data_IF_692043602480
#
_entry.id   IF_692043602480
#
_cell.length_a   1.000
_cell.length_b   1.000
_cell.length_c   1.000
_cell.angle_alpha   90.00
_cell.angle_beta   90.00
_cell.angle_gamma   90.00
#
_symmetry.space_group_name_H-M   'P 1'
#
loop_
_entity.id
_entity.type
_entity.pdbx_description
1 polymer ?
#
# COMPACT_ATOMS: atom_id res chain seq x y z
N UNK A 1 69.87 -17.39 0.06
CA UNK A 1 70.29 -18.16 -1.09
C UNK A 1 68.83 -18.26 -1.86
N UNK A 2 68.75 -19.59 -0.49
CA UNK A 2 67.23 -20.10 -0.89
C UNK A 2 65.75 -19.05 -0.30
N UNK A 3 66.29 -18.50 0.73
CA UNK A 3 65.01 -17.38 1.31
C UNK A 3 64.96 -16.42 0.81
N UNK A 4 65.33 -16.14 0.07
CA UNK A 4 66.27 -14.35 -1.10
C UNK A 4 64.51 -15.39 -2.29
N UNK A 5 64.69 -15.94 -2.80
CA UNK A 5 64.06 -17.05 -3.82
C UNK A 5 62.65 -16.74 -3.37
N UNK A 6 62.27 -17.57 -2.22
CA UNK A 6 61.15 -17.70 -1.97
C UNK A 6 60.27 -16.11 -1.59
N UNK A 7 61.54 -14.63 -1.19
CA UNK A 7 60.74 -13.75 -0.68
C UNK A 7 60.13 -13.36 -2.35
N UNK A 8 61.01 -13.38 -2.72
CA UNK A 8 60.93 -12.88 -4.58
C UNK A 8 59.83 -13.42 -5.59
N UNK A 9 59.34 -14.84 -5.35
CA UNK A 9 58.49 -15.24 -5.21
C UNK A 9 57.24 -14.92 -4.55
N UNK A 10 56.93 -14.84 -3.91
CA UNK A 10 55.89 -13.98 -2.81
C UNK A 10 55.49 -13.01 -3.05
N UNK A 11 56.36 -11.69 -3.14
CA UNK A 11 56.39 -10.44 -4.00
C UNK A 11 55.77 -10.48 -5.20
N UNK A 12 55.92 -11.08 -6.37
CA UNK A 12 55.49 -11.60 -7.80
C UNK A 12 54.04 -11.87 -7.69
N UNK A 13 54.26 -13.05 -6.41
CA UNK A 13 52.32 -13.66 -6.54
C UNK A 13 51.46 -12.61 -6.25
N UNK A 14 52.20 -11.75 -5.07
CA UNK A 14 51.31 -10.43 -4.29
C UNK A 14 50.89 -9.59 -5.61
N UNK A 15 51.94 -9.51 -6.70
CA UNK A 15 52.05 -8.59 -7.56
C UNK A 15 51.03 -8.98 -8.69
N UNK A 16 50.65 -10.13 -8.97
CA UNK A 16 49.83 -10.85 -9.92
C UNK A 16 48.15 -10.90 -9.52
N UNK A 17 48.45 -10.98 -8.02
CA UNK A 17 47.05 -11.33 -7.18
C UNK A 17 46.41 -9.74 -7.06
N UNK A 18 47.33 -8.44 -7.15
CA UNK A 18 46.83 -7.15 -7.29
C UNK A 18 46.35 -6.69 -8.45
N UNK A 19 47.45 -6.92 -9.88
CA UNK A 19 46.62 -7.06 -11.05
C UNK A 19 44.97 -8.15 -11.06
N UNK A 20 45.28 -8.93 -10.83
CA UNK A 20 43.80 -9.66 -11.35
C UNK A 20 42.38 -9.31 -10.49
N UNK A 21 42.76 -8.41 -8.99
CA UNK A 21 41.81 -7.98 -8.70
C UNK A 21 41.50 -6.67 -9.15
N UNK A 22 42.38 -5.75 -9.31
CA UNK A 22 42.23 -4.63 -10.41
C UNK A 22 41.09 -4.89 -11.59
N UNK A 23 41.76 -6.57 -12.36
CA UNK A 23 40.77 -6.71 -13.29
C UNK A 23 39.25 -6.86 -13.11
N UNK A 24 39.22 -7.39 -12.09
CA UNK A 24 37.74 -8.27 -11.39
C UNK A 24 37.06 -6.99 -11.19
N UNK A 25 37.81 -6.17 -10.66
CA UNK A 25 37.07 -4.41 -10.31
C UNK A 25 36.32 -3.85 -11.46
N UNK A 26 36.93 -3.86 -12.57
CA UNK A 26 36.53 -3.38 -13.81
C UNK A 26 34.68 -3.82 -14.15
N UNK A 27 34.68 -5.19 -13.66
CA UNK A 27 33.70 -5.87 -13.78
C UNK A 27 32.48 -5.46 -12.88
N UNK A 28 30.67 -5.61 -12.82
CA UNK A 28 30.09 -4.93 -11.88
C UNK A 28 29.78 -6.18 -11.22
N UNK A 29 29.82 -6.25 -9.68
CA UNK A 29 29.80 -6.74 -8.34
C UNK A 29 28.61 -7.91 -9.13
N UNK A 30 27.44 -7.69 -9.82
CA UNK A 30 26.31 -7.95 -9.80
C UNK A 30 26.53 -9.48 -11.25
N UNK A 31 27.27 -9.42 -11.43
CA UNK A 31 27.79 -10.84 -12.90
C UNK A 31 28.64 -11.41 -11.82
N UNK A 32 29.07 -11.24 -10.76
CA UNK A 32 29.76 -12.38 -9.77
C UNK A 32 29.11 -13.05 -8.80
N UNK A 33 28.53 -12.15 -8.12
CA UNK A 33 27.68 -12.82 -7.44
C UNK A 33 26.32 -13.21 -7.58
N UNK A 34 25.31 -14.52 -7.48
CA UNK A 34 24.18 -14.71 -7.53
C UNK A 34 23.42 -13.24 -6.66
N UNK A 35 22.63 -13.22 -7.88
CA UNK A 35 21.37 -11.96 -6.93
C UNK A 35 20.53 -12.57 -5.95
N UNK A 36 20.90 -11.85 -4.72
CA UNK A 36 20.29 -12.82 -3.53
C UNK A 36 18.68 -12.76 -3.52
N UNK A 37 17.97 -13.96 -3.48
CA UNK A 37 16.70 -14.46 -3.52
C UNK A 37 15.71 -13.36 -2.62
N UNK A 38 15.82 -12.51 -1.99
CA UNK A 38 15.40 -11.65 -1.75
C UNK A 38 15.16 -10.37 -2.42
N UNK A 39 16.31 -10.58 -3.05
CA UNK A 39 16.46 -9.03 -4.30
C UNK A 39 15.19 -9.67 -5.01
N UNK A 40 16.19 -10.59 -5.79
CA UNK A 40 14.80 -11.29 -6.73
C UNK A 40 13.47 -11.25 -6.23
N UNK A 41 12.98 -11.47 -5.36
CA UNK A 41 11.74 -11.86 -4.56
C UNK A 41 11.15 -10.56 -4.65
N UNK A 42 11.39 -9.65 -4.26
CA UNK A 42 10.83 -8.25 -4.10
C UNK A 42 10.83 -7.45 -5.24
N UNK A 43 11.56 -8.13 -6.58
CA UNK A 43 11.05 -7.51 -8.10
C UNK A 43 9.72 -7.84 -8.28
N UNK A 44 9.74 -9.69 -7.67
CA UNK A 44 8.69 -10.35 -8.70
C UNK A 44 7.34 -10.45 -7.69
N UNK A 45 7.39 -10.13 -6.60
CA UNK A 45 6.56 -10.20 -5.54
C UNK A 45 6.04 -8.85 -4.41
N UNK A 46 5.04 -8.18 -5.13
CA UNK A 46 4.56 -6.72 -4.34
C UNK A 46 4.71 -6.85 -3.27
N UNK A 47 3.92 -7.93 -2.88
CA UNK A 47 3.07 -7.93 -1.37
C UNK A 47 3.46 -8.87 -0.39
N UNK A 48 4.76 -8.44 -0.64
CA UNK A 48 5.57 -9.38 0.66
C UNK A 48 6.24 -8.54 1.80
N UNK A 49 5.75 -7.06 1.41
CA UNK A 49 5.97 -6.33 2.68
C UNK A 49 5.22 -6.62 4.56
N UNK A 50 6.48 -6.47 5.30
CA UNK A 50 6.40 -6.78 6.87
C UNK A 50 5.60 -5.23 7.26
N UNK A 51 4.69 -5.84 7.96
CA UNK A 51 3.79 -4.86 8.70
C UNK A 51 4.35 -3.98 9.81
N UNK A 52 5.37 -2.89 8.91
CA UNK A 52 5.98 -1.85 9.57
C UNK A 52 5.17 -0.65 9.54
N UNK A 53 5.39 0.10 10.70
CA UNK A 53 4.70 1.68 10.75
C UNK A 53 5.36 2.04 9.64
N UNK A 54 4.44 3.26 9.06
CA UNK A 54 4.64 4.14 7.80
C UNK A 54 6.07 4.89 8.18
N UNK A 55 6.34 5.35 9.24
CA UNK A 55 6.85 6.66 9.57
C UNK A 55 8.18 5.65 9.47
N UNK A 56 9.13 4.48 10.36
CA UNK A 56 9.89 3.53 9.90
C UNK A 56 10.19 2.84 8.54
N UNK A 57 9.34 2.84 7.49
CA UNK A 57 9.44 2.58 6.33
C UNK A 57 10.15 3.87 5.09
N UNK A 58 9.47 4.95 5.87
CA UNK A 58 9.92 6.02 5.03
C UNK A 58 11.56 6.47 5.60
N UNK A 59 11.54 6.15 6.66
CA UNK A 59 13.12 6.47 7.34
C UNK A 59 14.12 5.47 6.96
N UNK A 60 13.63 4.47 6.80
CA UNK A 60 14.71 3.24 5.96
C UNK A 60 14.69 3.46 4.65
N UNK A 61 13.31 3.81 3.89
CA UNK A 61 14.00 4.61 2.22
C UNK A 61 14.65 5.24 2.06
N UNK A 62 14.40 6.14 3.12
CA UNK A 62 15.59 7.56 2.84
C UNK A 62 17.06 7.25 3.15
N UNK A 63 17.29 6.36 3.96
CA UNK A 63 18.69 5.79 4.21
C UNK A 63 19.08 5.02 3.24
N UNK A 64 17.81 4.34 2.94
CA UNK A 64 18.53 2.81 2.02
C UNK A 64 18.97 3.92 0.24
N UNK A 65 18.56 5.37 -0.21
CA UNK A 65 18.42 6.13 -0.92
C UNK A 65 19.95 6.85 -0.54
N UNK A 66 20.33 7.87 0.45
CA UNK A 66 20.80 7.79 0.94
C UNK A 66 22.63 7.01 0.94
N UNK A 67 22.65 5.81 1.44
CA UNK A 67 23.55 4.68 1.28
C UNK A 67 23.60 4.58 -0.31
N UNK A 68 23.09 4.30 -1.08
CA UNK A 68 22.93 3.77 -2.73
C UNK A 68 23.74 5.11 -2.95
N UNK A 69 23.82 6.43 -2.62
CA UNK A 69 24.52 7.73 -3.59
C UNK A 69 25.37 7.80 -3.14
N UNK A 70 25.70 7.02 -1.85
CA UNK A 70 27.31 7.79 -0.92
C UNK A 70 28.70 6.55 -1.11
N UNK A 71 29.23 7.46 -2.07
CA UNK A 71 30.99 6.61 -2.83
C UNK A 71 31.48 5.85 -2.01
N UNK A 72 31.74 6.65 -0.59
CA UNK A 72 32.68 5.54 0.75
C UNK A 72 31.94 4.47 0.67
N UNK A 73 29.93 4.05 0.34
CA UNK A 73 29.58 2.65 0.62
C UNK A 73 29.88 1.53 -0.78
N UNK A 74 30.76 2.25 -1.72
CA UNK A 74 30.57 1.26 -2.82
C UNK A 74 31.77 -0.14 -2.53
N UNK A 75 31.41 -0.99 -2.14
CA UNK A 75 32.48 -1.96 -2.09
C UNK A 75 32.82 -2.85 -3.01
N UNK A 76 34.07 -3.22 -2.73
CA UNK A 76 34.75 -4.21 -4.04
C UNK A 76 34.64 -5.68 -3.87
N UNK A 77 34.15 -6.27 -5.07
CA UNK A 77 34.14 -7.86 -4.94
C UNK A 77 35.08 -8.56 -3.99
N UNK A 78 36.13 -8.38 -4.22
CA UNK A 78 37.02 -8.68 -3.47
C UNK A 78 36.91 -8.49 -1.86
N UNK A 79 36.22 -7.35 -1.30
CA UNK A 79 36.25 -6.34 0.05
C UNK A 79 34.90 -7.49 0.57
N UNK A 80 33.65 -7.82 -0.45
CA UNK A 80 32.41 -8.31 -0.12
C UNK A 80 32.85 -9.87 -0.24
N UNK A 81 34.11 -10.18 -0.71
CA UNK A 81 34.26 -11.89 -0.63
C UNK A 81 35.20 -11.43 1.11
N UNK A 82 35.84 -10.80 1.22
CA UNK A 82 36.69 -10.88 2.24
C UNK A 82 35.75 -10.47 3.64
N UNK A 83 34.26 -9.07 3.56
CA UNK A 83 33.32 -9.77 4.54
C UNK A 83 32.80 -10.67 4.64
N UNK A 84 32.59 -11.34 4.20
CA UNK A 84 31.71 -13.17 3.55
C UNK A 84 32.29 -13.83 4.41
N UNK A 85 34.15 -13.79 4.55
CA UNK A 85 34.83 -14.77 4.67
C UNK A 85 35.25 -14.44 6.46
N UNK A 86 35.07 -13.72 6.58
CA UNK A 86 35.63 -12.44 8.19
C UNK A 86 34.03 -13.22 8.74
N UNK A 87 33.19 -12.90 8.17
CA UNK A 87 31.49 -12.93 8.81
C UNK A 87 31.68 -14.41 9.13
N UNK A 88 31.81 -15.15 8.64
CA UNK A 88 31.71 -16.84 8.07
C UNK A 88 32.69 -17.31 9.72
N UNK A 89 33.71 -16.54 9.05
CA UNK A 89 34.52 -17.17 10.50
C UNK A 89 34.04 -16.46 12.15
N UNK A 90 33.57 -15.38 12.06
CA UNK A 90 32.55 -15.10 13.08
C UNK A 90 31.47 -15.54 13.17
N UNK A 91 30.99 -16.12 12.72
CA UNK A 91 30.13 -16.85 13.03
C UNK A 91 30.18 -18.28 13.26
N UNK A 92 31.18 -19.38 12.81
CA UNK A 92 31.85 -20.10 13.23
C UNK A 92 32.29 -20.32 14.84
N UNK A 93 32.73 -18.88 15.34
CA UNK A 93 33.05 -18.77 16.78
C UNK A 93 32.46 -18.61 17.27
N UNK A 94 30.73 -18.25 16.96
CA UNK A 94 29.61 -17.62 17.75
C UNK A 94 28.90 -18.78 18.33
N UNK A 95 28.79 -19.74 17.15
CA UNK A 95 27.53 -21.27 16.96
C UNK A 95 28.24 -22.39 17.63
N UNK A 96 28.66 -22.79 18.72
CA UNK A 96 28.19 -23.61 19.30
C UNK A 96 27.33 -23.74 20.50
N UNK A 97 26.04 -23.44 19.91
CA UNK A 97 24.85 -23.90 20.35
C UNK A 97 23.51 -23.48 19.76
N UNK A 98 22.49 -24.07 19.86
CA UNK A 98 21.31 -24.14 19.18
C UNK A 98 21.15 -24.48 17.60
N UNK A 99 20.38 -25.90 17.45
CA UNK A 99 20.01 -26.41 15.83
C UNK A 99 18.77 -25.05 15.45
N UNK A 100 18.61 -25.34 14.46
CA UNK A 100 17.85 -25.79 13.14
C UNK A 100 17.75 -24.03 12.26
N UNK A 101 17.80 -24.44 10.96
CA UNK A 101 17.52 -24.06 9.59
C UNK A 101 18.25 -23.08 9.08
N UNK A 102 18.13 -22.73 7.99
CA UNK A 102 17.89 -23.92 6.49
C UNK A 102 18.82 -23.74 5.50
N UNK A 103 19.55 -24.69 4.65
CA UNK A 103 20.71 -24.70 4.46
C UNK A 103 20.57 -23.60 2.57
N UNK A 104 21.10 -22.81 2.89
CA UNK A 104 21.32 -21.78 1.61
C UNK A 104 22.17 -22.69 0.62
N UNK A 105 22.14 -23.13 -0.79
CA UNK A 105 23.01 -24.21 -1.65
C UNK A 105 24.04 -23.60 -1.62
N UNK A 106 25.28 -23.56 -0.79
CA UNK A 106 26.82 -23.59 -0.89
C UNK A 106 27.05 -25.11 -1.81
N UNK A 107 27.01 -25.10 -2.94
CA UNK A 107 27.50 -26.63 -3.72
C UNK A 107 28.75 -27.33 -2.34
N UNK A 108 27.80 -27.50 -1.31
CA UNK A 108 29.00 -28.97 -0.53
C UNK A 108 28.51 -29.82 -1.29
N UNK A 109 29.55 -31.08 -1.92
CA UNK A 109 29.27 -32.29 -2.47
C UNK A 109 29.25 -33.25 -1.11
N UNK A 110 28.28 -32.86 -0.50
CA UNK A 110 27.92 -34.07 0.39
C UNK A 110 27.92 -35.45 -0.26
N UNK A 111 29.41 -36.63 0.35
CA UNK A 111 29.54 -37.75 -0.56
C UNK A 111 28.74 -38.39 0.34
N UNK A 112 27.21 -38.89 -0.26
CA UNK A 112 25.84 -39.42 0.42
C UNK A 112 26.46 -40.66 -0.16
N UNK A 113 27.15 -41.72 0.53
CA UNK A 113 26.89 -43.51 0.48
C UNK A 113 25.24 -43.71 0.21
N UNK A 114 25.17 -43.39 -1.15
CA UNK A 114 23.97 -44.64 -1.34
C UNK A 114 24.21 -46.10 -1.61
N UNK A 115 24.04 -46.80 -0.26
CA UNK A 115 24.75 -47.95 0.16
C UNK A 115 24.16 -49.49 -1.03
N UNK A 116 22.78 -49.09 -1.75
CA UNK A 116 22.16 -49.99 -2.32
C UNK A 116 21.11 -49.15 -3.17
N UNK A 117 20.75 -49.50 -4.70
CA UNK A 117 19.94 -49.15 -5.71
C UNK A 117 18.44 -48.94 -5.26
N UNK A 118 18.41 -50.17 -4.75
CA UNK A 118 17.28 -50.22 -4.57
C UNK A 118 16.18 -49.44 -3.24
N UNK A 119 17.17 -48.72 -2.28
CA UNK A 119 16.74 -47.80 -1.55
C UNK A 119 16.31 -46.52 -2.17
N UNK A 120 17.27 -46.15 -3.09
CA UNK A 120 16.79 -44.47 -4.44
C UNK A 120 15.72 -45.12 -4.75
N UNK A 121 15.35 -46.55 -5.36
CA UNK A 121 14.52 -46.29 -5.96
C UNK A 121 13.00 -46.63 -5.26
N UNK A 122 13.20 -47.42 -4.56
CA UNK A 122 11.78 -46.63 -2.96
C UNK A 122 11.36 -45.70 -2.88
N UNK A 123 12.93 -44.72 -2.33
CA UNK A 123 12.51 -43.35 -2.02
C UNK A 123 11.58 -42.56 -3.47
N UNK A 124 12.64 -42.80 -4.57
CA UNK A 124 11.71 -42.22 -5.87
C UNK A 124 10.26 -42.48 -5.86
N UNK A 125 9.91 -43.83 -5.88
CA UNK A 125 8.27 -43.89 -6.07
C UNK A 125 7.93 -43.81 -4.61
N UNK A 126 8.21 -43.70 -3.23
CA UNK A 126 7.51 -43.06 -2.18
C UNK A 126 7.10 -41.98 -2.25
N UNK A 127 8.22 -41.17 -2.91
CA UNK A 127 8.13 -39.71 -3.59
C UNK A 127 7.35 -38.80 -4.76
N UNK A 128 7.26 -39.94 -5.83
CA UNK A 128 6.22 -40.03 -6.99
C UNK A 128 4.90 -40.25 -6.23
N UNK A 129 4.35 -41.11 -5.48
CA UNK A 129 3.35 -41.71 -5.03
C UNK A 129 2.54 -40.64 -3.76
N UNK A 130 3.57 -40.04 -3.32
CA UNK A 130 3.15 -38.69 -2.27
C UNK A 130 2.41 -37.13 -3.16
N UNK A 131 3.70 -37.44 -4.61
CA UNK A 131 2.74 -36.31 -5.29
C UNK A 131 1.54 -36.63 -6.20
N UNK A 132 1.43 -37.86 -6.68
CA UNK A 132 0.13 -38.94 -7.38
C UNK A 132 -0.85 -38.45 -6.23
N UNK A 133 -0.73 -38.51 -4.91
CA UNK A 133 -2.00 -38.43 -3.63
C UNK A 133 -2.52 -37.35 -3.69
N UNK A 134 -1.40 -36.02 -3.33
CA UNK A 134 -1.54 -34.68 -3.54
C UNK A 134 -2.53 -34.27 -4.94
N UNK A 135 -2.29 -34.46 -5.64
CA UNK A 135 -2.62 -34.56 -6.92
C UNK A 135 -4.49 -35.03 -7.04
N UNK A 136 -4.73 -36.15 -6.53
CA UNK A 136 -5.83 -36.92 -6.39
C UNK A 136 -6.78 -36.12 -5.39
N UNK A 137 -5.81 -35.47 -4.19
CA UNK A 137 -6.78 -35.01 -3.14
C UNK A 137 -7.10 -33.93 -3.55
N UNK A 138 -6.83 -32.97 -4.67
CA UNK A 138 -7.22 -31.75 -4.94
C UNK A 138 -8.34 -32.09 -6.13
N UNK A 139 -8.61 -33.25 -6.95
CA UNK A 139 -9.43 -33.49 -7.62
C UNK A 139 -10.81 -34.26 -7.01
N UNK A 140 -10.62 -34.84 -6.31
CA UNK A 140 -11.85 -34.97 -5.51
C UNK A 140 -12.60 -34.46 -4.34
N UNK A 141 -12.10 -33.55 -4.32
CA UNK A 141 -12.84 -32.53 -3.03
C UNK A 141 -13.99 -31.72 -3.63
N UNK A 142 -15.49 -32.44 -3.87
CA UNK A 142 -16.63 -32.54 -3.68
C UNK A 142 -17.21 -33.71 -2.57
N UNK A 143 -16.90 -33.68 -1.78
CA UNK A 143 -18.90 -33.91 -1.07
C UNK A 143 -18.02 -33.93 0.85
N UNK A 144 -18.67 -32.74 1.56
CA UNK A 144 -19.14 -32.79 2.85
C UNK A 144 -18.60 -33.30 4.08
N UNK A 145 -17.54 -32.99 4.85
CA UNK A 145 -18.28 -32.97 5.76
C UNK A 145 -16.68 -32.23 7.20
N UNK A 146 -17.41 -31.97 7.94
CA UNK A 146 -17.67 -30.20 8.86
C UNK A 146 -15.87 -30.63 9.77
N UNK A 147 -15.23 -29.44 9.73
CA UNK A 147 -14.60 -28.82 10.80
C UNK A 147 -15.16 -27.41 11.38
N UNK A 148 -15.44 -27.62 12.62
CA UNK A 148 -16.12 -26.12 13.09
C UNK A 148 -15.24 -25.27 12.74
N UNK A 149 -14.94 -24.37 12.07
CA UNK A 149 -14.38 -22.49 12.24
C UNK A 149 -15.11 -21.98 13.50
N UNK A 150 -14.26 -22.17 14.37
CA UNK A 150 -15.04 -21.07 15.91
C UNK A 150 -15.42 -19.94 14.86
N UNK A 151 -16.44 -19.18 14.84
CA UNK A 151 -16.47 -17.79 14.59
C UNK A 151 -15.97 -17.21 15.81
N UNK A 152 -15.02 -16.66 15.90
CA UNK A 152 -14.60 -15.29 17.14
C UNK A 152 -15.86 -14.25 16.94
N UNK A 153 -16.39 -14.78 17.96
CA UNK A 153 -17.71 -13.85 18.14
C UNK A 153 -17.10 -11.79 18.07
N UNK A 154 -18.06 -11.08 17.39
CA UNK A 154 -17.80 -9.99 17.30
C UNK A 154 -17.66 -9.13 18.81
N UNK A 155 -17.76 -9.52 19.77
CA UNK A 155 -17.59 -9.11 20.93
C UNK A 155 -16.16 -8.93 21.17
N UNK A 156 -15.02 -9.81 20.93
CA UNK A 156 -13.90 -10.03 21.43
C UNK A 156 -13.00 -8.59 20.95
N UNK A 157 -13.08 -8.64 20.07
CA UNK A 157 -12.46 -7.76 19.05
C UNK A 157 -12.44 -6.00 18.84
N UNK A 158 -13.49 -6.05 20.09
CA UNK A 158 -14.22 -4.59 19.77
C UNK A 158 -13.60 -4.17 21.62
N UNK A 159 -13.38 -5.72 22.83
CA UNK A 159 -12.33 -5.43 23.68
C UNK A 159 -11.33 -4.87 23.90
N UNK A 160 -10.23 -5.59 22.99
CA UNK A 160 -8.68 -5.33 23.17
C UNK A 160 -8.38 -4.06 22.32
N UNK A 161 -9.58 -3.43 21.42
CA UNK A 161 -9.28 -1.95 21.30
C UNK A 161 -9.45 -1.25 22.22
N UNK A 162 -10.69 -1.54 23.23
CA UNK A 162 -10.57 -0.58 23.93
C UNK A 162 -9.48 -0.66 25.78
N UNK A 163 -8.71 -1.48 25.96
CA UNK A 163 -7.63 -1.56 26.53
C UNK A 163 -6.46 -0.54 26.20
N UNK A 164 -6.25 -0.93 24.63
CA UNK A 164 -4.94 0.09 24.51
C UNK A 164 -5.21 1.70 24.61
N UNK A 165 -6.49 2.43 24.77
CA UNK A 165 -6.38 4.14 24.92
C UNK A 165 -6.40 4.03 26.60
N UNK A 166 -6.55 3.15 27.65
CA UNK A 166 -6.20 3.24 28.48
C UNK A 166 -5.19 3.60 29.55
N UNK A 167 -4.07 2.60 28.25
CA UNK A 167 -2.60 2.34 28.80
C UNK A 167 -1.65 3.57 28.51
N UNK A 168 -1.92 4.74 28.20
CA UNK A 168 -0.78 5.34 27.55
C UNK A 168 -1.14 6.49 28.30
N UNK A 169 -1.75 6.80 29.96
CA UNK A 169 -1.82 8.03 30.59
C UNK A 169 -1.52 7.92 31.92
N UNK A 170 -0.36 7.25 32.31
CA UNK A 170 0.31 7.90 33.57
C UNK A 170 1.67 7.39 33.09
N UNK A 171 2.40 8.42 33.17
CA UNK A 171 3.34 8.79 34.03
C UNK A 171 4.35 10.44 33.64
N UNK A 172 3.86 11.11 34.46
CA UNK A 172 5.08 12.20 34.91
C UNK A 172 3.77 13.04 36.28
N UNK A 173 4.38 12.74 37.45
CA UNK A 173 4.15 13.51 38.61
C UNK A 173 5.62 13.94 38.62
N UNK A 174 6.04 15.20 38.75
CA UNK A 174 5.10 16.40 39.78
C UNK A 174 5.61 17.66 38.85
N UNK A 175 4.87 18.78 39.40
CA UNK A 175 5.16 20.03 40.17
C UNK A 175 3.87 21.20 39.43
N UNK A 176 3.11 22.06 40.44
CA UNK A 176 2.38 23.04 40.61
C UNK A 176 1.09 22.97 40.73
N UNK A 177 0.57 23.17 42.06
CA UNK A 177 -0.46 23.73 41.75
C UNK A 177 -1.13 24.92 42.02
N UNK A 178 -2.32 24.55 41.28
CA UNK A 178 -3.34 26.21 40.60
C UNK A 178 -4.58 25.80 40.06
N UNK A 179 -5.20 26.31 40.12
CA UNK A 179 -6.87 26.05 39.92
C UNK A 179 -7.24 25.88 38.68
N UNK A 180 -8.63 25.19 38.87
CA UNK A 180 -9.41 25.04 37.22
C UNK A 180 -9.68 26.46 36.52
N UNK A 181 -9.64 26.72 35.20
CA UNK A 181 -10.11 27.47 34.43
C UNK A 181 -11.16 27.00 33.77
N UNK A 182 -12.40 28.19 33.50
CA UNK A 182 -13.17 27.71 32.85
C UNK A 182 -13.42 27.11 31.68
N UNK A 183 -14.60 26.47 31.03
CA UNK A 183 -14.88 26.10 29.73
C UNK A 183 -14.75 27.52 28.62
N UNK A 184 -13.84 27.12 28.03
CA UNK A 184 -13.83 27.80 26.67
C UNK A 184 -14.73 27.86 25.70
N UNK A 185 -15.81 27.86 25.91
CA UNK A 185 -16.72 27.54 24.25
C UNK A 185 -16.29 28.79 23.01
N UNK A 186 -15.99 27.77 21.98
CA UNK A 186 -15.31 28.63 20.98
C UNK A 186 -16.94 29.05 20.40
N UNK A 187 -16.82 30.49 20.41
CA UNK A 187 -17.66 31.08 19.51
C UNK A 187 -17.53 31.77 18.03
N UNK A 188 -17.99 31.63 17.31
CA UNK A 188 -18.36 31.71 15.89
C UNK A 188 -18.48 33.31 16.08
N UNK A 189 -18.10 34.16 14.76
CA UNK A 189 -18.40 35.46 15.05
C UNK A 189 -19.85 35.74 14.85
N UNK A 190 -20.69 35.21 14.62
CA UNK A 190 -22.22 35.02 14.86
C UNK A 190 -22.55 34.81 16.37
N UNK A 191 -21.62 34.83 17.37
CA UNK A 191 -22.43 33.95 18.87
C UNK A 191 -22.69 32.76 19.07
N UNK A 192 -22.44 31.90 18.37
CA UNK A 192 -22.75 30.65 18.31
C UNK A 192 -21.87 29.81 18.73
N UNK A 193 -22.16 28.67 19.76
CA UNK A 193 -20.96 27.61 20.13
C UNK A 193 -20.74 26.62 19.58
N UNK A 194 -19.57 26.62 18.45
CA UNK A 194 -19.56 25.35 17.40
C UNK A 194 -18.80 24.43 18.53
N UNK A 195 -19.45 23.17 18.11
CA UNK A 195 -19.16 21.91 18.24
C UNK A 195 -17.88 21.01 17.42
N UNK A 196 -16.89 21.66 16.35
CA UNK A 196 -16.58 21.43 15.13
C UNK A 196 -15.23 21.67 15.82
N UNK A 197 -14.04 20.37 15.81
CA UNK A 197 -12.68 20.67 15.78
C UNK A 197 -12.06 20.64 14.85
N UNK A 198 -12.41 21.92 13.81
CA UNK A 198 -11.58 22.13 12.70
C UNK A 198 -12.29 23.38 12.37
N UNK A 199 -11.08 24.03 12.35
CA UNK A 199 -11.36 25.73 12.15
C UNK A 199 -11.33 25.79 10.49
N UNK A 200 -11.83 25.79 9.78
CA UNK A 200 -11.75 26.37 8.45
C UNK A 200 -12.00 27.77 8.41
N UNK A 201 -11.00 28.34 9.42
CA UNK A 201 -11.03 30.06 9.29
C UNK A 201 -9.79 30.29 8.22
N UNK A 202 -9.91 30.60 6.91
CA UNK A 202 -9.71 31.90 6.01
C UNK A 202 -8.28 32.12 5.80
N UNK A 203 -7.28 30.94 5.65
CA UNK A 203 -6.27 31.01 4.71
C UNK A 203 -6.80 30.59 3.66
N UNK A 204 -6.93 31.53 3.03
CA UNK A 204 -7.49 30.71 0.97
C UNK A 204 -5.79 30.56 1.18
N UNK A 205 -5.23 29.63 1.00
CA UNK A 205 -3.57 29.00 0.54
C UNK A 205 -3.65 29.29 -0.58
N UNK A 206 -2.71 29.56 -1.17
CA UNK A 206 -2.75 29.76 -2.41
C UNK A 206 -2.43 28.87 -3.02
N UNK A 207 -2.95 27.82 -4.09
CA UNK A 207 -3.01 26.22 -4.28
C UNK A 207 -1.45 26.28 -4.84
N UNK A 208 -1.15 24.42 -3.83
CA UNK A 208 0.45 24.54 -3.96
C UNK A 208 0.68 24.68 -5.79
N UNK A 209 1.87 24.99 -5.91
CA UNK A 209 2.80 25.14 -7.71
C UNK A 209 2.31 23.50 -8.32
N UNK A 210 2.05 23.34 -8.87
CA UNK A 210 1.08 21.75 -9.34
C UNK A 210 -0.20 21.16 -9.09
N UNK A 211 -0.94 21.98 -7.98
CA UNK A 211 -2.22 21.77 -7.78
C UNK A 211 -3.51 21.84 -8.62
N UNK A 212 -3.12 23.01 -9.19
CA UNK A 212 -4.12 24.02 -10.34
C UNK A 212 -4.80 22.82 -11.31
N UNK A 213 -6.10 22.92 -11.28
CA UNK A 213 -6.79 22.16 -12.36
C UNK A 213 -6.20 22.70 -13.57
N UNK A 214 -5.65 21.50 -14.34
CA UNK A 214 -5.40 21.89 -15.75
C UNK A 214 -6.96 22.43 -16.64
N UNK A 215 -6.65 23.67 -17.27
CA UNK A 215 -7.86 24.12 -18.11
C UNK A 215 -7.64 23.27 -19.46
N UNK A 216 -8.25 22.06 -19.56
CA UNK A 216 -7.91 21.76 -20.36
C UNK A 216 -8.75 21.70 -22.01
N UNK A 217 -9.18 23.00 -21.49
CA UNK A 217 -10.37 23.96 -22.87
C UNK A 217 -9.27 24.95 -23.74
N UNK A 218 -8.79 25.33 -21.87
CA UNK A 218 -7.89 26.54 -22.71
C UNK A 218 -6.84 25.64 -23.47
N UNK A 219 -6.00 24.50 -22.79
CA UNK A 219 -5.01 23.92 -23.36
C UNK A 219 -5.27 23.33 -24.98
N UNK A 220 -6.73 22.87 -25.34
CA UNK A 220 -7.36 22.43 -26.25
C UNK A 220 -7.36 23.77 -27.34
N UNK A 221 -7.74 24.98 -27.07
CA UNK A 221 -7.95 26.11 -27.58
C UNK A 221 -6.86 26.60 -27.88
N UNK A 222 -5.81 26.62 -27.31
CA UNK A 222 -3.95 27.43 -27.61
C UNK A 222 -3.43 25.88 -28.61
N UNK A 223 -3.98 24.81 -28.44
CA UNK A 223 -3.32 23.98 -29.18
C UNK A 223 -3.70 24.01 -30.48
N UNK A 224 -5.02 24.75 -31.06
CA UNK A 224 -6.13 24.17 -31.89
C UNK A 224 -5.42 25.42 -32.86
N UNK A 225 -5.53 26.69 -32.11
CA UNK A 225 -4.77 28.15 -32.64
C UNK A 225 -3.59 28.33 -32.97
N UNK A 226 -2.60 27.34 -32.35
CA UNK A 226 -1.18 26.95 -33.24
C UNK A 226 -1.01 26.44 -34.04
N UNK A 227 -1.93 25.07 -34.39
CA UNK A 227 -2.32 24.64 -35.87
C UNK A 227 -3.03 25.02 -36.93
N UNK A 228 -3.95 25.81 -36.32
CA UNK A 228 -4.44 26.45 -37.34
C UNK A 228 -3.27 27.99 -38.19
N UNK A 229 -2.70 28.82 -37.00
CA UNK A 229 -1.19 29.66 -37.21
C UNK A 229 -0.23 28.83 -38.08
N UNK A 230 0.25 27.53 -37.54
CA UNK A 230 1.28 26.95 -38.55
C UNK A 230 0.35 26.29 -40.10
N UNK A 231 -1.00 26.29 -40.18
CA UNK A 231 -1.65 25.95 -41.08
C UNK A 231 -1.76 27.22 -42.50
N UNK A 232 -1.89 28.25 -41.71
CA UNK A 232 -2.12 29.45 -42.54
C UNK A 232 -0.48 30.20 -43.06
N UNK A 233 0.13 30.20 -41.90
CA UNK A 233 1.79 30.32 -42.56
C UNK A 233 1.97 29.18 -43.38
N UNK A 234 2.06 27.76 -43.42
CA UNK A 234 2.37 27.31 -44.67
C UNK A 234 1.93 27.40 -46.01
N UNK A 235 0.46 27.63 -45.91
CA UNK A 235 -0.31 28.39 -46.97
C UNK A 235 0.34 30.04 -47.80
N UNK A 236 0.51 30.65 -46.89
CA UNK A 236 1.05 32.31 -47.28
C UNK A 236 2.92 31.92 -47.39
N UNK A 237 3.29 31.23 -46.64
CA UNK A 237 5.10 31.70 -46.95
C UNK A 237 5.47 29.74 -46.48
N UNK A 238 5.84 28.84 -47.42
CA UNK A 238 6.56 27.59 -46.96
C UNK A 238 7.82 28.44 -45.93
N UNK A 239 8.56 28.91 -46.17
CA UNK A 239 9.88 29.23 -45.34
C UNK A 239 9.52 30.12 -44.08
N UNK A 240 9.06 30.64 -43.93
CA UNK A 240 8.42 31.29 -42.72
C UNK A 240 7.35 30.45 -41.48
N UNK A 241 7.09 29.25 -42.49
CA UNK A 241 6.25 28.27 -41.64
C UNK A 241 7.30 26.98 -41.41
N UNK A 242 8.25 27.21 -41.59
CA UNK A 242 9.36 25.89 -41.28
C UNK A 242 10.06 26.98 -39.83
N UNK A 243 10.71 28.28 -40.58
CA UNK A 243 11.00 29.03 -39.53
C UNK A 243 10.33 28.81 -38.26
N UNK A 244 8.95 28.80 -38.22
CA UNK A 244 8.09 29.08 -36.97
C UNK A 244 7.65 27.70 -36.62
N UNK A 245 8.09 26.44 -37.19
CA UNK A 245 8.21 25.18 -36.58
C UNK A 245 9.22 24.54 -35.89
N UNK A 246 10.51 25.60 -36.61
CA UNK A 246 11.95 25.29 -35.65
C UNK A 246 11.99 26.09 -34.53
N UNK A 247 11.49 27.01 -34.77
CA UNK A 247 11.76 28.11 -33.24
C UNK A 247 10.60 27.49 -32.20
N UNK A 248 9.69 27.04 -32.78
CA UNK A 248 8.69 26.27 -31.64
C UNK A 248 9.47 25.39 -31.29
N UNK A 249 9.88 24.33 -31.90
CA UNK A 249 10.59 22.68 -31.70
C UNK A 249 11.78 23.04 -30.82
N UNK A 250 12.74 23.85 -30.68
CA UNK A 250 14.08 24.67 -29.74
C UNK A 250 13.68 25.02 -28.72
N UNK A 251 12.12 26.13 -28.69
CA UNK A 251 11.38 26.39 -27.72
C UNK A 251 10.75 25.33 -26.74
N UNK A 252 10.20 24.30 -27.29
CA UNK A 252 9.58 23.01 -26.37
C UNK A 252 10.53 22.16 -25.99
N UNK A 253 11.83 21.85 -26.83
CA UNK A 253 13.05 21.45 -26.20
C UNK A 253 13.68 21.79 -24.97
N UNK A 254 13.40 23.22 -24.99
CA UNK A 254 14.22 24.12 -23.96
C UNK A 254 13.17 24.09 -22.69
N UNK A 255 12.10 23.90 -23.15
CA UNK A 255 11.18 24.30 -21.69
C UNK A 255 11.06 22.34 -21.09
N UNK A 256 10.88 21.65 -22.14
CA UNK A 256 11.30 20.18 -22.22
C UNK A 256 12.46 19.85 -20.83
N UNK A 257 13.92 20.47 -21.17
CA UNK A 257 14.84 20.57 -20.42
C UNK A 257 15.13 21.01 -18.63
N UNK A 258 14.14 22.40 -19.10
CA UNK A 258 13.75 22.86 -17.72
C UNK A 258 12.35 22.16 -16.86
N UNK A 259 11.58 21.31 -17.61
CA UNK A 259 11.11 20.23 -16.27
C UNK A 259 9.65 20.68 -16.63
N UNK A 260 9.83 21.54 -17.69
CA UNK A 260 8.03 21.71 -18.19
C UNK A 260 7.26 20.77 -18.49
N UNK A 261 6.43 20.05 -17.95
CA UNK A 261 5.10 19.06 -18.82
C UNK A 261 4.58 19.78 -19.84
N UNK A 262 5.13 19.87 -21.14
CA UNK A 262 4.17 19.92 -22.44
C UNK A 262 3.07 19.53 -22.79
N UNK A 263 2.15 20.13 -22.78
CA UNK A 263 0.53 19.34 -23.21
C UNK A 263 -0.76 20.20 -24.30
N UNK A 264 0.15 19.99 -25.50
CA UNK A 264 0.03 20.62 -26.75
C UNK A 264 -1.33 19.57 -27.45
N UNK A 265 -0.78 18.25 -27.99
CA UNK A 265 -1.96 17.32 -28.68
C UNK A 265 -3.18 17.86 -28.18
N UNK A 266 -4.09 18.23 -29.53
CA UNK A 266 -5.41 18.19 -29.33
C UNK A 266 -5.88 17.17 -29.25
N UNK A 267 -5.71 15.55 -29.87
CA UNK A 267 -6.59 14.40 -29.68
C UNK A 267 -6.34 13.64 -27.85
N UNK A 268 -5.05 13.82 -27.35
CA UNK A 268 -4.92 13.57 -25.95
C UNK A 268 -5.80 14.75 -25.01
N UNK A 269 -5.92 15.89 -25.56
CA UNK A 269 -6.42 17.03 -24.53
C UNK A 269 -7.80 16.79 -24.43
N UNK A 270 -8.58 16.28 -25.87
CA UNK A 270 -10.27 15.75 -26.08
C UNK A 270 -10.43 14.33 -25.43
N UNK A 271 -9.42 13.36 -25.28
CA UNK A 271 -9.45 12.47 -24.37
C UNK A 271 -9.44 12.67 -23.34
N UNK A 272 -8.90 13.57 -22.70
CA UNK A 272 -8.56 13.87 -21.41
C UNK A 272 -10.24 14.72 -20.67
N UNK A 273 -10.78 15.48 -21.36
CA UNK A 273 -11.59 16.00 -21.35
C UNK A 273 -12.96 14.71 -21.08
N UNK A 274 -12.73 14.26 -22.01
CA UNK A 274 -14.35 13.02 -21.77
C UNK A 274 -13.85 12.36 -21.05
N UNK A 275 -12.58 11.75 -20.20
CA UNK A 275 -12.41 11.01 -18.82
C UNK A 275 -13.05 11.83 -17.80
N UNK A 276 -12.51 13.00 -17.56
CA UNK A 276 -13.29 14.02 -16.58
C UNK A 276 -14.81 13.96 -16.90
N UNK A 277 -15.28 13.99 -18.23
CA UNK A 277 -16.98 13.88 -17.94
C UNK A 277 -17.59 12.84 -17.39
N UNK A 278 -16.69 11.69 -17.86
CA UNK A 278 -17.08 10.39 -17.36
C UNK A 278 -16.80 10.16 -16.13
N UNK A 279 -16.48 10.40 -15.37
CA UNK A 279 -15.83 10.62 -13.51
C UNK A 279 -16.73 11.68 -13.40
N UNK A 280 -16.95 12.86 -13.90
CA UNK A 280 -18.40 13.60 -13.45
C UNK A 280 -19.65 12.90 -13.14
N UNK A 281 -19.85 12.38 -14.53
CA UNK A 281 -21.33 11.34 -14.40
C UNK A 281 -21.18 10.31 -13.39
N UNK A 282 -20.11 9.63 -13.38
CA UNK A 282 -20.27 8.22 -12.10
C UNK A 282 -20.49 9.14 -10.88
N UNK A 283 -19.59 10.43 -10.71
CA UNK A 283 -20.13 10.87 -9.43
C UNK A 283 -21.12 11.26 -8.95
N UNK A 284 -21.78 11.76 -10.03
CA UNK A 284 -23.45 12.42 -9.59
C UNK A 284 -24.39 10.76 -9.68
N UNK A 285 -24.15 10.12 -10.77
CA UNK A 285 -24.63 8.63 -10.35
C UNK A 285 -24.52 8.08 -8.80
N UNK A 286 -23.53 7.77 -8.63
CA UNK A 286 -22.96 7.64 -6.83
C UNK A 286 -23.84 8.49 -6.01
N UNK A 287 -23.76 9.91 -6.02
CA UNK A 287 -24.35 10.96 -5.31
C UNK A 287 -25.79 10.56 -5.30
N UNK A 288 -26.60 10.74 -6.69
CA UNK A 288 -28.15 10.24 -6.56
C UNK A 288 -28.37 8.94 -6.08
N UNK A 289 -27.58 7.94 -5.78
CA UNK A 289 -27.78 6.83 -5.36
C UNK A 289 -27.75 7.02 -3.86
N UNK A 290 -27.14 7.58 -3.45
CA UNK A 290 -26.37 8.08 -1.74
C UNK A 290 -27.86 8.57 -1.21
N UNK A 291 -28.32 9.95 -1.91
CA UNK A 291 -29.29 10.65 -1.56
C UNK A 291 -30.49 9.76 -1.37
N UNK A 292 -31.30 9.05 -2.54
CA UNK A 292 -32.34 7.95 -2.90
C UNK A 292 -32.18 6.73 -1.73
N UNK A 293 -31.30 6.38 -1.32
CA UNK A 293 -30.67 5.61 -0.37
C UNK A 293 -31.36 6.29 1.24
N UNK A 294 -30.47 7.45 1.66
CA UNK A 294 -30.76 8.03 2.76
C UNK A 294 -32.05 8.25 2.55
N UNK A 295 -33.19 8.64 1.32
CA UNK A 295 -34.36 8.90 1.02
C UNK A 295 -35.57 7.74 1.74
N UNK A 296 -35.39 6.70 1.43
CA UNK A 296 -35.38 5.41 1.07
C UNK A 296 -35.41 5.06 3.16
N UNK A 297 -34.37 5.14 3.18
CA UNK A 297 -33.93 4.84 5.31
C UNK A 297 -34.78 6.01 5.99
N UNK A 298 -34.71 7.15 5.62
CA UNK A 298 -36.02 8.09 6.48
C UNK A 298 -36.97 7.27 5.91
N UNK A 299 -38.07 7.83 4.89
CA UNK A 299 -39.59 6.95 4.50
C UNK A 299 -39.84 5.26 5.20
N UNK A 300 -38.72 4.52 5.29
CA UNK A 300 -39.13 3.23 6.26
C UNK A 300 -39.41 3.41 7.58
N UNK A 301 -38.19 3.98 7.92
CA UNK A 301 -38.00 4.57 9.31
C UNK A 301 -39.69 5.49 9.64
N UNK A 302 -40.07 6.07 9.12
CA UNK A 302 -41.12 6.75 8.72
C UNK A 302 -42.95 5.79 9.49
N UNK A 303 -42.76 5.10 7.80
CA UNK A 303 -43.57 4.23 7.68
C UNK A 303 -43.69 2.85 9.11
N UNK A 304 -42.43 2.58 9.25
CA UNK A 304 -42.38 1.94 10.69
C UNK A 304 -43.41 2.25 11.76
N UNK A 305 -42.93 4.07 11.94
CA UNK A 305 -43.16 4.50 13.04
C UNK A 305 -44.71 4.60 12.79
N UNK A 306 -45.36 4.83 11.84
CA UNK A 306 -46.97 5.17 11.18
C UNK A 306 -47.60 3.21 11.45
N UNK A 307 -46.66 2.39 11.04
CA UNK A 307 -47.53 1.37 11.32
C UNK A 307 -47.80 1.03 12.86
N UNK A 308 -46.37 1.24 13.75
CA UNK A 308 -46.19 1.08 15.10
C UNK A 308 -47.46 1.97 15.96
N UNK A 309 -47.82 3.32 15.30
CA UNK A 309 -48.81 4.32 15.97
C UNK A 309 -49.94 3.51 15.29
N UNK A 310 -50.08 3.16 14.23
CA UNK A 310 -51.64 2.65 14.19
C UNK A 310 -51.83 1.55 14.87
N UNK A 311 -51.36 0.22 14.81
CA UNK A 311 -51.33 -0.82 15.82
C UNK A 311 -51.72 -0.51 17.55
N UNK A 312 -50.95 0.66 17.75
CA UNK A 312 -51.35 1.54 19.22
C UNK A 312 -52.68 1.66 18.85
N UNK A 313 -52.97 2.63 18.49
CA UNK A 313 -54.71 2.94 17.75
C UNK A 313 -55.62 2.09 18.08
N UNK A 314 -55.28 0.76 17.45
CA UNK A 314 -56.37 -0.04 17.20
C UNK A 314 -55.98 -0.90 17.98
N UNK A 315 -55.07 -1.57 18.55
CA UNK A 315 -55.46 -1.81 19.69
C UNK A 315 -56.18 -1.04 21.18
N UNK A 316 -55.79 0.26 21.43
CA UNK A 316 -56.56 1.23 21.84
C UNK A 316 -58.02 0.93 21.63
N UNK A 317 -58.59 1.31 20.65
CA UNK A 317 -59.90 0.52 19.76
C UNK A 317 -60.36 -0.62 20.52
N UNK A 318 -59.81 -1.65 20.56
CA UNK A 318 -60.72 -3.33 20.80
C UNK A 318 -59.94 -3.23 22.02
N UNK A 319 -59.73 -2.42 22.79
CA UNK A 319 -59.43 -3.02 24.88
C UNK A 319 -60.66 -1.76 24.70
N UNK A 320 -61.43 -0.68 24.18
CA UNK A 320 -62.14 -0.01 24.40
C UNK A 320 -63.94 -0.70 23.90
N UNK A 321 -63.75 -1.17 22.91
CA UNK A 321 -64.55 -2.49 22.44
C UNK A 321 -65.19 -3.43 23.25
N UNK A 322 -63.79 -4.22 23.54
CA UNK A 322 -63.58 -5.34 24.76
C UNK A 322 -64.72 -4.67 26.15
N UNK A 323 -64.12 -3.60 26.96
CA UNK A 323 -64.86 -2.96 28.04
C UNK A 323 -66.47 -2.52 27.88
N UNK A 324 -66.70 -2.46 26.67
CA UNK A 324 -68.38 -2.29 26.35
C UNK A 324 -68.85 -3.46 26.28
N UNK A 325 -68.44 -4.62 25.84
CA UNK A 325 -68.98 -5.67 25.67
C UNK A 325 -68.92 -6.54 27.14
N UNK A 326 -68.15 -6.47 27.69
CA UNK A 326 -68.01 -6.60 29.24
C UNK A 326 -69.15 -6.21 29.81
N UNK A 327 -69.49 -4.82 29.50
CA UNK A 327 -70.01 -4.41 30.94
C UNK A 327 -71.17 -4.90 30.47
N UNK A 328 -72.23 -5.21 29.21
CA UNK A 328 -73.43 -5.74 28.80
C UNK A 328 -73.21 -7.29 29.30
N UNK A 329 -72.75 -8.02 29.62
CA UNK A 329 -73.05 -9.20 30.01
C UNK A 329 -73.04 -9.58 31.74
N UNK A 330 -73.38 -8.22 32.32
CA UNK A 330 -73.67 -8.53 33.85
C UNK A 330 -75.10 -9.08 33.86
N UNK A 331 -75.17 -10.39 33.38
CA UNK A 331 -76.29 -11.53 33.87
C UNK A 331 -76.80 -10.75 35.49
N UNK A 332 -78.02 -10.19 35.57
CA UNK A 332 -78.60 -10.56 36.86
C UNK A 332 -78.67 -11.60 37.33
N UNK A 333 -77.71 -11.82 38.27
CA UNK A 333 -77.77 -12.55 39.23
C UNK A 333 -79.17 -12.66 39.87
N UNK A 334 -80.23 -13.71 39.78
CA UNK A 334 -81.28 -13.67 40.61
C UNK A 334 -81.41 -14.70 41.52
N UNK A 335 -81.51 -13.97 43.13
CA UNK A 335 -81.77 -14.04 44.45
C UNK A 335 -80.82 -14.56 45.07
N UNK A 336 -80.67 -13.57 45.66
CA UNK A 336 -80.78 -13.86 47.46
C UNK A 336 -80.56 -12.14 48.31
#
# INVERSE_FOLDING_TARGET
MADEKRLELEKRLVGHSAYFNSLIELVPVKHYLPVDDEEQASKFYKNRQKKAPKQTIKEASRKAKRARLDPNQHKTIHEIQKEAEGNAAMKSHSEQNSEEKPANTSFSVEKVESRNLDDLRSRLHARLQDFQRKRKAAENGKADEQHPRKKKSKKEVKEKNNQKTASSFKDSKSFGKQDSPPSNKVLNDSGEVVFSKFDFLGTKKAPRPGTKVKNYSKLLAKAEARKKKLEMLTKEDGEKAKEFKEKHSWSQAIEKAEGVKQHDDPKLLKKAMKKREKVKTKSKKQWKERMDHQKKQTDDKQKQRQKNIKERIEAKKGKKEGKKTSKGNKKHRPGF
#
